data_IF_455272632698
#
_entry.id   IF_455272632698
#
_cell.length_a   1.000
_cell.length_b   1.000
_cell.length_c   1.000
_cell.angle_alpha   90.00
_cell.angle_beta   90.00
_cell.angle_gamma   90.00
#
_symmetry.space_group_name_H-M   'P 1'
#
loop_
_entity.id
_entity.type
_entity.pdbx_description
1 polymer ?
#
# COMPACT_ATOMS: atom_id res chain seq x y z
N UNK A 1 -1.54 -7.79 -11.99
CA UNK A 1 -1.81 -7.26 -10.65
C UNK A 1 -2.54 -6.20 -10.75
N UNK A 2 -3.85 -5.70 -10.49
CA UNK A 2 -4.60 -3.91 -10.14
C UNK A 2 -4.17 -3.95 -9.54
N UNK A 3 -4.05 -2.50 -9.14
CA UNK A 3 -3.38 -1.22 -8.10
C UNK A 3 -4.48 -0.06 -8.44
N UNK A 4 -4.18 0.44 -7.21
CA UNK A 4 -4.85 1.67 -7.03
C UNK A 4 -3.36 3.16 -6.89
N UNK A 5 -3.79 3.83 -7.54
CA UNK A 5 -2.83 4.67 -6.89
C UNK A 5 -2.57 5.81 -6.09
N UNK A 6 -2.17 6.29 -5.19
CA UNK A 6 -2.01 7.07 -3.94
C UNK A 6 -2.25 8.35 -4.89
N UNK A 7 -3.15 8.98 -3.54
CA UNK A 7 -3.82 10.60 -4.22
C UNK A 7 -2.94 11.65 -3.19
N UNK A 8 -2.00 12.50 -4.05
CA UNK A 8 -1.25 13.11 -2.73
C UNK A 8 -0.95 14.85 -3.18
N UNK A 9 -0.98 15.99 -2.66
CA UNK A 9 -0.68 17.02 -2.74
C UNK A 9 0.92 16.93 -3.02
N UNK A 10 1.99 16.71 -2.34
CA UNK A 10 3.24 16.25 -2.59
C UNK A 10 3.66 14.87 -2.41
N UNK A 11 5.19 14.60 -1.92
CA UNK A 11 5.46 13.30 -1.67
C UNK A 11 5.20 13.41 0.14
N UNK A 12 4.89 12.22 0.45
CA UNK A 12 4.54 11.89 2.12
C UNK A 12 3.81 12.84 2.32
N UNK A 13 3.03 13.67 1.48
CA UNK A 13 1.41 14.34 2.11
C UNK A 13 0.41 14.44 1.39
N UNK A 14 -0.45 12.97 1.87
CA UNK A 14 -1.67 12.03 1.46
C UNK A 14 -3.00 13.11 1.15
N UNK A 15 -3.41 12.98 0.30
CA UNK A 15 -5.31 13.50 0.57
C UNK A 15 -5.93 12.84 1.71
N UNK A 16 -6.64 13.61 2.44
CA UNK A 16 -7.18 13.18 3.41
C UNK A 16 -8.43 14.56 3.89
N UNK A 17 -9.26 13.39 4.48
CA UNK A 17 -10.61 13.97 5.12
C UNK A 17 -9.83 14.98 6.55
N UNK A 18 -10.64 15.99 6.78
CA UNK A 18 -10.19 16.75 7.92
C UNK A 18 -11.71 17.12 8.79
N UNK A 19 -11.37 17.65 9.84
CA UNK A 19 -11.98 18.39 10.43
C UNK A 19 -11.92 19.83 10.31
N UNK A 20 -11.02 20.25 9.49
CA UNK A 20 -10.54 21.34 8.58
C UNK A 20 -10.88 21.80 7.50
N UNK A 21 -11.31 23.06 7.35
CA UNK A 21 -11.81 23.17 6.26
C UNK A 21 -10.70 23.47 4.46
N UNK A 22 -9.59 22.95 5.28
CA UNK A 22 -8.42 22.62 4.23
C UNK A 22 -8.45 21.15 3.51
N UNK A 23 -8.98 20.18 4.32
CA UNK A 23 -8.98 18.64 3.88
C UNK A 23 -9.88 18.71 2.72
N UNK A 24 -10.13 17.44 1.77
CA UNK A 24 -10.34 16.94 1.40
C UNK A 24 -11.98 16.21 1.39
N UNK A 25 -12.26 16.30 0.04
CA UNK A 25 -14.07 15.94 0.57
C UNK A 25 -14.40 14.53 0.05
N UNK A 26 -15.60 13.97 0.27
CA UNK A 26 -15.84 12.75 -0.80
C UNK A 26 -15.65 13.11 -2.35
N UNK A 27 -15.82 14.25 -2.64
CA UNK A 27 -16.09 14.43 -3.99
C UNK A 27 -14.38 14.71 -4.55
N UNK A 28 -13.40 14.35 -3.95
CA UNK A 28 -12.46 14.50 -4.26
C UNK A 28 -11.98 12.76 -4.17
N UNK A 29 -12.69 11.70 -3.60
CA UNK A 29 -11.88 10.67 -4.06
C UNK A 29 -12.09 10.04 -4.72
N UNK A 30 -11.05 9.12 -5.34
CA UNK A 30 -11.09 8.05 -6.61
C UNK A 30 -11.92 7.45 -6.56
N UNK A 31 -13.30 6.83 -7.23
CA UNK A 31 -14.23 6.18 -7.11
C UNK A 31 -14.03 4.93 -8.80
N UNK A 32 -13.85 3.83 -8.34
CA UNK A 32 -13.37 3.08 -9.53
C UNK A 32 -14.17 1.83 -9.14
N UNK A 33 -14.54 0.93 -10.00
CA UNK A 33 -15.14 -0.76 -9.83
C UNK A 33 -14.07 -1.66 -10.71
N UNK A 34 -14.06 -2.87 -10.31
CA UNK A 34 -13.15 -3.86 -10.84
C UNK A 34 -14.28 -4.92 -11.22
N UNK A 35 -13.84 -5.89 -11.67
CA UNK A 35 -14.68 -7.05 -11.88
C UNK A 35 -13.61 -8.23 -11.29
N UNK A 36 -14.58 -9.22 -10.71
CA UNK A 36 -13.11 -10.35 -9.84
C UNK A 36 -13.84 -11.22 -10.53
N UNK A 37 -13.47 -12.39 -10.15
CA UNK A 37 -13.31 -13.97 -10.44
C UNK A 37 -12.84 -14.65 -9.26
N UNK A 38 -13.52 -15.85 -9.03
CA UNK A 38 -13.68 -16.45 -8.17
C UNK A 38 -12.13 -17.06 -7.97
N UNK A 39 -11.59 -17.06 -6.96
CA UNK A 39 -9.72 -16.96 -6.77
C UNK A 39 -9.10 -15.96 -6.83
N UNK A 40 -9.78 -14.78 -6.83
CA UNK A 40 -8.99 -13.70 -6.73
C UNK A 40 -9.10 -13.06 -5.40
N UNK A 41 -7.19 -12.82 -5.21
CA UNK A 41 -7.22 -11.84 -3.90
C UNK A 41 -7.26 -10.77 -3.87
N UNK A 42 -7.77 -10.28 -2.54
CA UNK A 42 -7.70 -8.33 -2.53
C UNK A 42 -7.23 -8.44 -1.31
N UNK A 43 -5.59 -7.42 -1.53
CA UNK A 43 -4.72 -6.62 -0.31
C UNK A 43 -5.38 -5.69 -0.56
N UNK A 44 -5.52 -4.82 1.24
CA UNK A 44 -5.44 -3.93 1.10
C UNK A 44 -4.91 -3.27 2.33
N UNK A 45 -4.66 -2.12 2.49
CA UNK A 45 -3.54 -1.56 3.81
C UNK A 45 -3.16 -0.01 3.36
N UNK A 46 -2.50 0.28 4.59
CA UNK A 46 -2.49 1.55 4.99
C UNK A 46 -0.83 1.74 3.89
N UNK A 47 -0.45 3.10 3.78
CA UNK A 47 0.49 3.25 2.70
C UNK A 47 1.94 2.73 3.73
N UNK A 48 2.08 2.59 5.41
CA UNK A 48 3.32 1.96 5.76
C UNK A 48 2.99 0.27 5.40
N UNK A 49 1.59 -0.06 5.13
CA UNK A 49 2.08 -1.22 4.44
C UNK A 49 2.70 -1.65 2.95
N UNK A 50 2.21 -0.25 1.95
CA UNK A 50 3.01 -0.47 0.99
C UNK A 50 3.95 0.06 0.51
N UNK A 51 4.13 0.80 1.44
CA UNK A 51 5.84 1.79 1.57
C UNK A 51 6.76 0.82 1.49
N UNK A 52 6.63 -0.17 2.42
CA UNK A 52 7.47 -1.20 3.18
C UNK A 52 7.70 -2.81 2.36
N UNK A 53 6.56 -3.25 0.98
CA UNK A 53 6.29 -3.72 0.83
C UNK A 53 6.51 -3.84 -1.12
N UNK A 54 7.00 -5.05 -1.52
CA UNK A 54 6.88 -4.93 -3.06
C UNK A 54 5.72 -5.75 -3.29
N UNK A 55 5.21 -5.30 -4.77
CA UNK A 55 4.21 -6.37 -5.14
C UNK A 55 4.69 -7.75 -5.47
N UNK A 56 6.08 -8.36 -5.90
CA UNK A 56 6.40 -9.51 -5.94
C UNK A 56 6.52 -10.37 -4.62
N UNK A 57 6.90 -9.66 -3.45
CA UNK A 57 6.49 -10.00 -1.89
C UNK A 57 5.65 -10.18 -1.81
N UNK A 58 4.54 -9.73 -1.74
CA UNK A 58 3.14 -9.81 -1.68
C UNK A 58 2.29 -10.84 -2.22
N UNK A 59 2.99 -11.07 -3.83
CA UNK A 59 2.47 -12.09 -4.13
C UNK A 59 3.02 -13.66 -4.14
N UNK A 60 4.89 -13.67 -3.37
CA UNK A 60 5.31 -14.64 -2.69
C UNK A 60 4.61 -14.70 -1.54
N UNK A 61 4.49 -14.23 -0.74
CA UNK A 61 3.35 -14.47 0.91
C UNK A 61 2.10 -15.09 0.59
N UNK A 62 1.05 -14.51 -0.58
CA UNK A 62 -0.09 -14.97 -1.12
C UNK A 62 0.23 -16.59 -1.64
N UNK A 63 1.09 -16.94 -2.37
CA UNK A 63 0.82 -18.15 -3.01
C UNK A 63 1.41 -18.85 -1.83
N UNK A 64 2.18 -19.04 -1.01
CA UNK A 64 2.96 -19.68 0.12
C UNK A 64 2.06 -19.50 1.39
N UNK A 65 0.79 -18.94 1.51
CA UNK A 65 -0.10 -18.88 2.46
C UNK A 65 -1.36 -20.16 1.93
N UNK A 66 -1.82 -20.91 3.33
CA UNK A 66 -2.93 -21.61 3.39
C UNK A 66 -4.09 -21.43 3.46
N UNK A 67 -4.72 -19.49 4.02
CA UNK A 67 -6.07 -18.86 4.04
C UNK A 67 -5.78 -17.31 4.01
N UNK A 68 -6.16 -16.68 3.89
CA UNK A 68 -6.60 -15.36 4.13
C UNK A 68 -6.20 -14.33 5.43
N UNK A 69 -6.22 -15.38 6.78
CA UNK A 69 -5.44 -14.80 8.21
C UNK A 69 -4.29 -15.07 8.27
N UNK A 70 -3.82 -16.25 7.66
CA UNK A 70 -2.07 -16.13 7.48
C UNK A 70 -1.86 -15.37 6.98
N UNK A 71 -2.25 -15.27 5.48
CA UNK A 71 -1.62 -14.40 4.86
C UNK A 71 -1.40 -12.65 5.15
N UNK A 72 -2.52 -12.46 5.52
CA UNK A 72 -2.73 -11.44 6.21
C UNK A 72 -2.03 -11.03 7.13
N UNK A 73 -1.60 -11.97 8.03
CA UNK A 73 -0.51 -11.78 9.63
C UNK A 73 0.89 -12.26 8.57
N UNK A 74 0.77 -12.83 7.94
CA UNK A 74 2.96 -12.89 7.21
C UNK A 74 3.18 -11.23 6.18
N UNK A 75 2.10 -10.95 5.73
CA UNK A 75 2.17 -9.87 4.96
C UNK A 75 2.87 -8.64 5.50
N UNK A 76 1.91 -8.71 6.95
CA UNK A 76 2.14 -7.24 7.65
C UNK A 76 3.03 -7.72 8.69
N UNK A 77 3.15 -8.52 8.89
CA UNK A 77 4.72 -9.30 9.60
C UNK A 77 5.95 -8.85 8.84
N UNK A 78 6.15 -9.22 7.53
CA UNK A 78 7.29 -8.55 6.67
C UNK A 78 7.55 -7.28 6.26
N UNK A 79 6.33 -6.71 5.83
CA UNK A 79 6.21 -5.14 6.08
C UNK A 79 6.61 -4.62 7.07
N UNK A 80 6.40 -5.00 8.48
CA UNK A 80 6.88 -4.22 9.66
C UNK A 80 8.38 -4.50 9.37
N UNK A 81 9.04 -5.80 9.23
CA UNK A 81 10.33 -5.96 9.06
C UNK A 81 11.15 -5.15 8.28
N UNK A 82 10.92 -5.17 7.10
CA UNK A 82 11.02 -3.80 6.35
C UNK A 82 11.01 -2.80 6.82
N UNK A 83 9.99 -2.15 7.28
CA UNK A 83 9.73 -0.83 7.50
C UNK A 83 10.54 -0.15 8.70
N UNK A 84 11.38 -1.25 9.53
CA UNK A 84 12.57 -1.10 10.72
C UNK A 84 14.17 -1.56 10.50
N UNK A 85 14.23 -1.73 9.34
CA UNK A 85 15.23 -2.07 8.59
C UNK A 85 16.21 -0.86 7.99
N UNK A 86 17.22 -0.58 8.39
CA UNK A 86 17.86 0.55 7.62
C UNK A 86 18.60 0.26 6.20
N UNK A 87 18.68 -0.70 6.31
CA UNK A 87 19.74 -1.16 4.76
C UNK A 87 18.46 -1.57 4.08
N UNK A 88 16.74 -1.86 4.11
CA UNK A 88 16.24 -2.23 3.08
C UNK A 88 15.99 -0.83 2.36
N UNK A 89 16.27 -0.75 0.83
CA UNK A 89 15.90 -0.34 0.21
C UNK A 89 14.25 -0.25 -0.41
N UNK A 90 13.43 0.51 0.48
CA UNK A 90 12.23 0.47 0.69
C UNK A 90 10.90 1.04 -0.32
N UNK A 91 10.42 0.41 -1.60
CA UNK A 91 9.26 1.56 -1.92
C UNK A 91 9.77 2.87 -1.82
N UNK A 92 9.15 3.18 -0.53
CA UNK A 92 9.15 4.34 -0.06
C UNK A 92 10.30 5.67 -0.48
N UNK A 93 11.59 5.11 0.28
CA UNK A 93 12.98 5.10 0.10
C UNK A 93 12.88 5.34 -1.78
N UNK A 94 12.96 4.35 -2.27
CA UNK A 94 13.06 4.38 -3.90
C UNK A 94 12.27 5.51 -4.23
N UNK A 95 10.93 5.72 -4.20
CA UNK A 95 9.87 6.58 -4.78
C UNK A 95 10.57 8.21 -4.46
N UNK A 96 11.19 8.78 -2.81
CA UNK A 96 11.38 9.74 -2.62
C UNK A 96 13.25 10.32 -3.18
N UNK A 97 13.61 9.45 -3.48
CA UNK A 97 14.96 9.36 -4.21
C UNK A 97 14.39 9.85 -5.87
N UNK A 98 13.21 9.37 -6.29
CA UNK A 98 13.07 9.89 -7.51
C UNK A 98 12.44 10.81 -7.61
N UNK A 99 11.92 11.40 -6.99
CA UNK A 99 11.29 12.62 -6.42
C UNK A 99 12.48 13.85 -6.09
N UNK A 100 13.68 13.48 -6.18
CA UNK A 100 14.97 14.38 -6.02
C UNK A 100 14.84 14.46 -4.01
N UNK A 101 14.57 13.65 -3.48
CA UNK A 101 14.73 13.73 -1.95
C UNK A 101 16.14 13.00 -1.56
#
# INVERSE_FOLDING_TARGET
MFSTCPQEHYFDCPYQLSSEAIGQTSQDALVCTVNLMEGDMIVSGSDGFFDNIFDQEILGVINESLGTDEAAKALAELARKHSVDVTFDSPYSMEARSRGF
#
